data_IF_416239878127
#
_entry.id   IF_416239878127
#
_cell.length_a   1.000
_cell.length_b   1.000
_cell.length_c   1.000
_cell.angle_alpha   90.00
_cell.angle_beta   90.00
_cell.angle_gamma   90.00
#
_symmetry.space_group_name_H-M   'P 1'
#
loop_
_entity.id
_entity.type
_entity.pdbx_description
1 polymer ?
#
# COMPACT_ATOMS: atom_id res chain seq x y z
N UNK A 1 -2.58 1.54 -11.59
CA UNK A 1 -3.49 2.56 -11.81
C UNK A 1 -3.09 4.05 -11.41
N UNK A 2 -3.57 5.20 -12.22
CA UNK A 2 -3.42 6.68 -11.65
C UNK A 2 -3.91 6.53 -10.32
N UNK A 3 -3.12 7.81 -9.75
CA UNK A 3 -3.40 8.35 -8.14
C UNK A 3 -4.82 8.66 -7.90
N UNK A 4 -5.10 9.19 -8.69
CA UNK A 4 -6.60 9.52 -8.59
C UNK A 4 -7.99 8.56 -8.58
N UNK A 5 -7.50 7.59 -9.13
CA UNK A 5 -8.24 6.09 -9.36
C UNK A 5 -7.74 5.28 -7.61
N UNK A 6 -6.50 5.47 -7.11
CA UNK A 6 -6.41 4.62 -6.08
C UNK A 6 -7.33 5.29 -4.86
N UNK A 7 -7.34 6.77 -5.04
CA UNK A 7 -8.03 7.67 -3.69
C UNK A 7 -9.64 7.36 -3.80
N UNK A 8 -9.75 6.70 -4.87
CA UNK A 8 -11.41 7.12 -5.10
C UNK A 8 -11.83 5.39 -4.93
N UNK A 9 -10.98 3.99 -5.37
CA UNK A 9 -11.28 2.85 -4.38
C UNK A 9 -10.98 2.82 -3.16
N UNK A 10 -9.98 3.22 -2.84
CA UNK A 10 -9.50 3.50 -1.08
C UNK A 10 -10.89 4.28 -0.20
N UNK A 11 -11.26 5.25 -0.83
CA UNK A 11 -12.79 5.96 -0.35
C UNK A 11 -14.22 4.96 -0.59
N UNK A 12 -14.34 4.07 -1.53
CA UNK A 12 -14.83 3.56 -2.06
C UNK A 12 -14.97 2.07 -0.99
N UNK A 13 -13.67 1.30 -0.70
CA UNK A 13 -13.75 -0.02 0.25
C UNK A 13 -13.54 0.71 1.60
N UNK A 14 -13.44 2.49 2.12
CA UNK A 14 -13.42 2.18 3.32
C UNK A 14 -14.83 2.06 3.98
N UNK A 15 -14.92 0.99 5.26
CA UNK A 15 -15.59 0.76 5.68
C UNK A 15 -16.20 2.11 6.58
N UNK A 16 -17.90 1.67 7.04
CA UNK A 16 -17.96 2.70 8.12
C UNK A 16 -18.22 2.06 9.96
N UNK A 17 -18.58 2.56 10.45
CA UNK A 17 -18.35 1.99 12.24
C UNK A 17 -19.63 1.10 12.22
N UNK A 18 -20.87 1.31 11.76
CA UNK A 18 -22.05 0.44 11.99
C UNK A 18 -21.35 -0.98 11.14
N UNK A 19 -20.94 -0.88 9.78
CA UNK A 19 -20.25 -2.11 9.02
C UNK A 19 -19.51 -3.22 9.87
N UNK A 20 -18.71 -2.61 9.73
CA UNK A 20 -17.56 -3.03 11.10
C UNK A 20 -18.13 -3.99 12.55
N UNK A 21 -18.88 -2.83 13.25
CA UNK A 21 -19.75 -3.31 14.21
C UNK A 21 -20.48 -4.68 13.94
N UNK A 22 -21.00 -4.70 13.42
CA UNK A 22 -22.20 -6.19 12.70
C UNK A 22 -21.52 -7.16 12.26
N UNK A 23 -20.40 -7.37 12.14
CA UNK A 23 -19.84 -8.31 12.04
C UNK A 23 -18.40 -8.59 12.88
N UNK A 24 -17.60 -7.51 14.13
CA UNK A 24 -17.07 -7.71 14.53
C UNK A 24 -17.63 -7.39 16.06
N UNK A 25 -16.67 -7.80 17.16
CA UNK A 25 -16.75 -7.37 18.77
C UNK A 25 -15.50 -6.14 19.34
N UNK A 26 -14.88 -5.60 18.22
CA UNK A 26 -13.97 -4.53 18.59
C UNK A 26 -14.08 -3.34 18.91
N UNK A 27 -13.30 -2.78 19.74
CA UNK A 27 -13.58 -1.59 20.64
C UNK A 27 -13.49 -0.24 19.12
N UNK A 28 -14.55 0.22 20.08
CA UNK A 28 -14.58 1.77 19.10
C UNK A 28 -13.34 2.31 18.90
N UNK A 29 -12.71 2.27 19.83
CA UNK A 29 -11.09 3.16 19.74
C UNK A 29 -10.49 2.33 18.49
N UNK A 30 -10.48 0.80 18.37
CA UNK A 30 -9.84 0.12 17.18
C UNK A 30 -10.52 0.75 15.66
N UNK A 31 -11.99 0.51 15.99
CA UNK A 31 -12.27 0.61 14.73
C UNK A 31 -11.89 2.24 14.07
N UNK A 32 -12.44 3.22 14.85
CA UNK A 32 -11.85 4.76 14.67
C UNK A 32 -10.45 4.60 14.11
N UNK A 33 -9.16 4.44 14.65
CA UNK A 33 -8.07 4.12 14.02
C UNK A 33 -8.29 3.69 12.97
N UNK A 34 -9.11 2.24 12.40
CA UNK A 34 -8.27 1.52 11.05
C UNK A 34 -9.22 2.30 10.26
N UNK A 35 -10.29 2.87 10.41
CA UNK A 35 -11.31 4.04 9.47
C UNK A 35 -10.18 5.39 9.28
N UNK A 36 -9.17 5.80 10.01
CA UNK A 36 -8.56 7.29 9.88
C UNK A 36 -7.57 6.58 9.29
N UNK A 37 -7.13 5.26 9.59
CA UNK A 37 -5.94 4.78 8.63
C UNK A 37 -6.19 4.46 7.11
N UNK A 38 -7.73 4.38 6.80
CA UNK A 38 -7.99 4.67 5.20
C UNK A 38 -8.26 6.21 4.48
N UNK A 39 -8.14 7.31 5.67
CA UNK A 39 -8.38 8.27 5.20
C UNK A 39 -7.20 9.12 4.43
N UNK A 40 -7.56 9.64 3.06
CA UNK A 40 -7.06 10.55 2.04
C UNK A 40 -8.09 11.29 1.84
N UNK A 41 -6.81 12.47 1.84
CA UNK A 41 -7.35 14.10 1.61
C UNK A 41 -6.77 14.99 0.40
N UNK A 42 -7.47 15.48 -0.53
CA UNK A 42 -6.87 16.05 -1.43
C UNK A 42 -6.51 17.44 -1.14
N UNK A 43 -4.90 17.57 -1.49
CA UNK A 43 -4.42 18.93 -0.52
C UNK A 43 -5.07 20.22 -1.67
N UNK A 44 -4.76 21.28 -1.63
CA UNK A 44 -5.54 22.43 -1.87
C UNK A 44 -4.43 22.75 -3.43
N UNK A 45 -3.57 22.73 -3.12
CA UNK A 45 -2.23 22.65 -4.23
C UNK A 45 -2.29 21.73 -5.35
N UNK A 46 -2.42 21.92 -5.97
CA UNK A 46 -2.69 20.95 -7.53
C UNK A 46 -1.09 20.91 -8.31
N UNK A 47 0.04 19.61 -8.45
CA UNK A 47 1.10 19.48 -8.94
C UNK A 47 0.79 18.99 -9.98
N UNK A 48 0.82 19.51 -11.35
CA UNK A 48 1.43 18.95 -12.83
C UNK A 48 2.07 17.58 -13.16
N UNK A 49 1.66 16.49 -12.32
CA UNK A 49 2.84 15.39 -12.25
C UNK A 49 2.46 13.87 -13.74
N UNK A 50 3.15 13.24 -14.37
CA UNK A 50 2.99 12.62 -14.98
C UNK A 50 2.21 11.37 -14.64
N UNK A 51 1.43 11.05 -15.91
CA UNK A 51 0.37 10.21 -15.23
C UNK A 51 1.36 8.42 -15.22
N UNK A 52 2.32 8.41 -15.67
CA UNK A 52 3.10 7.36 -15.50
C UNK A 52 4.32 7.30 -13.82
N UNK A 53 4.04 8.47 -13.30
CA UNK A 53 4.62 8.09 -11.85
C UNK A 53 3.25 8.26 -10.67
N UNK A 54 2.51 7.44 -10.61
CA UNK A 54 1.32 7.40 -9.78
C UNK A 54 1.70 8.04 -8.53
N UNK A 55 2.71 7.04 -7.90
CA UNK A 55 3.10 7.02 -6.47
C UNK A 55 3.54 8.53 -5.99
N UNK A 56 4.16 8.90 -6.75
CA UNK A 56 4.36 10.81 -7.18
C UNK A 56 3.16 11.49 -6.98
N UNK A 57 1.96 11.29 -8.04
CA UNK A 57 1.59 11.87 -8.10
C UNK A 57 0.38 12.13 -6.96
N UNK A 58 0.57 11.03 -6.16
CA UNK A 58 -0.54 11.10 -4.70
C UNK A 58 -0.02 11.42 -3.59
N UNK A 59 1.63 11.81 -3.55
CA UNK A 59 2.02 12.13 -2.53
C UNK A 59 2.26 13.80 -2.77
N UNK A 60 2.13 14.17 -4.05
CA UNK A 60 2.14 15.78 -4.20
C UNK A 60 0.75 16.18 -4.05
N UNK A 61 -0.34 15.30 -4.72
CA UNK A 61 -1.22 16.10 -4.76
C UNK A 61 -2.49 15.42 -3.69
N UNK A 62 -2.25 15.15 -2.83
CA UNK A 62 -2.69 14.12 -1.79
C UNK A 62 -2.05 14.30 -0.27
N UNK A 63 -3.04 14.57 0.75
CA UNK A 63 -2.66 14.39 2.46
C UNK A 63 -2.42 13.08 2.55
N UNK A 64 -1.71 12.24 2.65
CA UNK A 64 -1.32 10.70 3.10
C UNK A 64 -0.98 10.43 4.61
N UNK A 65 -0.85 11.47 5.59
CA UNK A 65 -0.63 11.43 6.86
C UNK A 65 -0.94 10.47 7.20
N UNK A 66 -2.48 9.87 7.28
CA UNK A 66 -3.20 8.96 8.13
C UNK A 66 -3.31 7.63 7.20
N UNK A 67 -3.17 7.88 5.69
CA UNK A 67 -2.99 6.73 4.73
C UNK A 67 -2.03 5.17 5.23
N UNK A 68 -2.30 4.42 5.61
CA UNK A 68 -1.77 2.82 6.36
C UNK A 68 -2.73 1.60 5.91
N UNK A 69 -2.06 1.52 4.92
CA UNK A 69 -2.45 -0.13 4.45
C UNK A 69 -1.69 -1.46 4.83
N UNK A 70 -2.60 -2.19 6.14
CA UNK A 70 -1.72 -2.81 6.95
C UNK A 70 0.14 -2.02 7.27
N UNK A 71 0.99 -2.68 7.10
CA UNK A 71 2.44 -2.00 7.29
C UNK A 71 2.62 -0.57 6.59
N UNK A 72 2.39 -0.79 5.01
CA UNK A 72 2.52 0.29 4.30
C UNK A 72 2.24 1.76 4.62
N UNK A 73 3.18 3.02 4.16
CA UNK A 73 2.82 3.94 4.31
C UNK A 73 3.54 4.98 3.56
N UNK A 74 3.09 6.43 3.19
CA UNK A 74 3.79 6.97 1.98
C UNK A 74 4.20 7.99 2.82
N UNK A 75 5.52 8.72 2.47
CA UNK A 75 6.03 9.71 2.83
C UNK A 75 5.10 10.72 2.40
N UNK A 76 5.87 12.02 2.92
CA UNK A 76 5.06 13.26 2.70
C UNK A 76 5.96 14.17 1.80
N UNK A 77 5.65 14.97 0.75
CA UNK A 77 6.07 15.73 -0.23
C UNK A 77 7.31 16.46 0.49
N UNK A 78 7.55 16.74 1.56
CA UNK A 78 8.78 17.41 1.85
C UNK A 78 9.94 16.28 2.87
N UNK A 79 9.32 14.91 2.81
CA UNK A 79 10.22 13.88 3.03
C UNK A 79 10.17 13.02 1.84
N UNK A 80 10.17 13.12 0.75
CA UNK A 80 10.61 12.16 -0.33
C UNK A 80 11.77 12.60 -0.93
N UNK A 81 12.57 11.95 -0.15
CA UNK A 81 14.62 11.91 -0.83
C UNK A 81 14.80 11.26 -2.21
N UNK A 82 15.77 12.06 -2.88
CA UNK A 82 15.64 11.04 -3.81
C UNK A 82 17.70 11.24 -3.98
N UNK A 83 18.21 9.73 -4.89
CA UNK A 83 19.46 9.53 -5.12
C UNK A 83 19.70 9.43 -6.28
N UNK A 84 20.85 8.77 -6.49
CA UNK A 84 21.32 8.70 -8.50
C UNK A 84 20.67 7.19 -8.42
N UNK A 85 20.35 6.58 -7.63
CA UNK A 85 19.18 4.80 -7.66
C UNK A 85 17.77 4.78 -7.63
N UNK A 86 17.37 6.00 -6.56
CA UNK A 86 16.12 5.56 -6.03
C UNK A 86 15.36 6.74 -5.42
N UNK A 87 13.99 6.94 -5.69
CA UNK A 87 13.27 7.90 -5.32
C UNK A 87 12.57 7.55 -3.73
N UNK A 88 12.80 7.76 -2.82
CA UNK A 88 12.40 7.29 -1.37
C UNK A 88 11.03 7.94 -1.03
N UNK A 89 9.60 6.56 -1.15
CA UNK A 89 8.44 7.37 -1.32
C UNK A 89 7.54 6.38 -0.03
N UNK A 90 8.03 6.01 0.50
CA UNK A 90 7.32 5.23 1.95
C UNK A 90 8.25 4.70 3.04
N UNK A 91 7.11 3.42 3.57
CA UNK A 91 7.37 2.93 4.92
C UNK A 91 6.59 1.08 4.47
N UNK A 92 7.69 0.40 4.68
CA UNK A 92 7.00 -1.05 4.56
C UNK A 92 7.08 -1.43 6.06
N UNK A 93 6.62 -1.75 7.08
CA UNK A 93 6.82 -2.28 8.55
C UNK A 93 7.61 -0.92 8.79
N UNK A 94 9.34 -1.58 9.36
CA UNK A 94 10.11 -0.83 9.56
C UNK A 94 11.11 -0.41 8.51
N UNK A 95 11.09 -0.73 7.09
CA UNK A 95 11.90 -0.33 6.02
C UNK A 95 11.00 0.60 5.33
N UNK A 96 12.59 1.47 4.66
CA UNK A 96 11.82 2.01 3.61
C UNK A 96 11.58 2.01 1.90
N UNK A 97 10.39 2.10 1.36
CA UNK A 97 10.21 1.47 0.30
C UNK A 97 10.72 2.55 -1.12
N UNK A 98 10.99 2.38 -2.02
CA UNK A 98 11.23 3.84 -3.08
C UNK A 98 11.12 3.02 -4.23
N UNK A 99 11.01 3.96 -5.72
CA UNK A 99 11.15 3.46 -6.95
C UNK A 99 12.60 3.22 -7.67
N UNK A 100 13.28 2.05 -7.87
CA UNK A 100 14.40 2.41 -8.92
C UNK A 100 14.06 2.81 -9.90
N UNK A 101 15.14 3.91 -9.89
CA UNK A 101 14.94 4.62 -11.32
C UNK A 101 15.41 4.14 -12.44
N UNK A 102 16.28 2.94 -12.31
CA UNK A 102 16.87 2.33 -13.72
C UNK A 102 15.71 1.31 -14.12
N UNK A 103 14.50 1.01 -13.42
CA UNK A 103 13.63 0.10 -14.38
C UNK A 103 11.97 0.51 -13.36
N UNK A 104 11.82 1.35 -13.03
CA UNK A 104 10.89 2.23 -12.31
C UNK A 104 10.11 1.20 -11.20
N UNK A 105 10.92 0.01 -10.94
CA UNK A 105 10.43 -0.88 -10.27
C UNK A 105 9.92 -0.43 -8.73
N UNK A 106 9.15 -0.81 -7.85
CA UNK A 106 8.97 -0.70 -6.43
C UNK A 106 9.64 -1.78 -5.76
N UNK A 107 10.70 -0.84 -4.60
CA UNK A 107 11.67 -2.19 -4.08
C UNK A 107 11.52 -1.20 -2.73
N UNK A 108 11.75 -2.42 -1.47
CA UNK A 108 11.66 -2.58 -0.12
C UNK A 108 13.23 -2.80 -0.09
N UNK A 109 14.14 -1.37 0.63
CA UNK A 109 15.37 -1.48 1.12
C UNK A 109 16.09 -2.05 2.30
N UNK A 110 17.18 -2.24 3.30
CA UNK A 110 17.41 -2.42 4.44
C UNK A 110 17.71 -1.03 4.64
N UNK A 111 17.63 -1.02 5.95
CA UNK A 111 17.48 0.44 6.86
C UNK A 111 19.27 0.81 6.67
N UNK A 112 19.71 -0.14 7.33
CA UNK A 112 21.22 -0.52 7.65
C UNK A 112 21.74 -0.30 6.81
N UNK A 113 21.30 -0.52 5.08
CA UNK A 113 21.97 -1.05 4.04
C UNK A 113 21.61 0.04 3.02
N UNK A 114 20.85 0.79 2.69
CA UNK A 114 20.18 1.01 1.72
C UNK A 114 20.49 0.79 -0.03
N UNK A 115 22.40 0.34 -0.21
CA UNK A 115 21.95 -0.37 -1.68
C UNK A 115 21.11 -1.57 -1.35
N UNK A 116 21.21 -2.11 -0.43
CA UNK A 116 20.80 -3.91 0.07
C UNK A 116 19.02 -3.68 -0.35
N UNK A 117 18.61 -4.53 -1.44
CA UNK A 117 17.06 -4.75 -1.73
C UNK A 117 16.93 -5.53 -1.19
N UNK A 118 15.80 -5.81 0.09
CA UNK A 118 15.16 -6.79 0.87
C UNK A 118 14.32 -7.47 -0.21
N UNK A 119 13.50 -6.48 -0.34
CA UNK A 119 12.11 -7.51 -1.48
C UNK A 119 12.22 -6.23 -2.61
N UNK A 120 11.33 -7.07 -3.91
CA UNK A 120 10.59 -6.26 -4.83
C UNK A 120 9.16 -6.49 -4.57
N UNK A 121 8.62 -4.88 -4.33
CA UNK A 121 7.29 -5.02 -4.55
C UNK A 121 5.99 -4.69 -5.26
N UNK A 122 6.67 -4.21 -6.46
CA UNK A 122 5.71 -4.61 -7.80
C UNK A 122 6.49 -3.89 -8.79
N UNK A 123 6.30 -4.38 -9.95
CA UNK A 123 7.03 -3.85 -11.48
C UNK A 123 7.22 -2.65 -11.81
N UNK A 124 5.95 -1.72 -10.93
CA UNK A 124 5.75 -0.26 -11.03
C UNK A 124 4.73 0.41 -10.47
N UNK A 125 4.75 1.70 -10.58
CA UNK A 125 4.11 2.29 -9.41
C UNK A 125 2.79 2.37 -9.87
N UNK A 126 1.88 2.13 -10.87
CA UNK A 126 0.39 1.44 -11.15
C UNK A 126 0.01 0.49 -10.48
N UNK A 127 1.53 -0.70 -10.78
CA UNK A 127 0.49 -1.81 -10.29
C UNK A 127 0.81 -2.10 -8.52
N UNK A 128 2.00 -1.17 -8.11
CA UNK A 128 1.86 -1.20 -7.16
C UNK A 128 0.34 -0.14 -5.95
N UNK A 129 -0.02 0.35 -6.77
CA UNK A 129 -1.42 0.77 -5.89
C UNK A 129 -2.59 -0.07 -6.33
N UNK A 130 -2.66 -0.73 -7.28
CA UNK A 130 -3.55 -1.70 -7.68
C UNK A 130 -3.23 -2.88 -6.81
N UNK A 131 -2.34 -3.29 -6.01
CA UNK A 131 -2.20 -4.66 -4.96
C UNK A 131 -2.47 -3.71 -3.46
N UNK A 132 -2.11 -2.54 -3.22
CA UNK A 132 -2.63 -2.00 -2.29
C UNK A 132 -3.97 -2.32 -1.90
N UNK A 133 -4.61 -1.62 -2.92
CA UNK A 133 -6.23 -1.95 -2.99
C UNK A 133 -6.42 -3.61 -3.08
N UNK A 134 -6.19 -4.41 -3.63
CA UNK A 134 -6.16 -5.67 -2.94
C UNK A 134 -6.19 -6.35 -1.98
N UNK A 135 -4.91 -5.81 -1.28
CA UNK A 135 -4.31 -6.63 -0.06
C UNK A 135 -5.11 -6.06 0.72
N UNK A 136 -6.06 -4.67 1.02
CA UNK A 136 -6.93 -4.11 1.83
C UNK A 136 -8.22 -4.69 1.96
N UNK A 137 -8.92 -4.80 0.60
CA UNK A 137 -10.14 -6.13 0.49
C UNK A 137 -9.60 -7.24 0.77
N UNK A 138 -8.58 -7.68 0.83
CA UNK A 138 -8.32 -9.08 1.36
C UNK A 138 -8.45 -8.98 2.74
N UNK A 139 -7.55 -7.95 3.12
CA UNK A 139 -7.55 -7.64 4.84
C UNK A 139 -9.05 -7.29 5.38
N UNK A 140 -9.70 -6.73 4.88
CA UNK A 140 -10.99 -6.67 5.70
C UNK A 140 -11.98 -7.66 5.30
N UNK A 141 -11.86 -8.91 4.39
CA UNK A 141 -12.35 -10.00 4.73
C UNK A 141 -11.91 -11.05 5.58
N UNK A 142 -10.62 -10.99 5.69
CA UNK A 142 -10.04 -11.56 7.16
C UNK A 142 -10.36 -10.94 8.47
N UNK A 143 -10.74 -9.64 8.65
CA UNK A 143 -10.67 -8.95 9.92
C UNK A 143 -12.06 -8.80 9.94
N UNK A 144 -13.35 -9.29 9.20
CA UNK A 144 -14.66 -9.67 9.43
C UNK A 144 -14.93 -11.21 9.04
N UNK A 145 -13.77 -12.17 8.99
CA UNK A 145 -13.95 -13.46 9.75
C UNK A 145 -15.00 -14.17 8.10
N UNK A 146 -14.86 -13.53 7.22
CA UNK A 146 -14.97 -13.63 5.60
C UNK A 146 -14.46 -14.55 4.32
N UNK A 147 -13.41 -14.91 5.01
CA UNK A 147 -12.65 -15.70 3.85
C UNK A 147 -11.76 -17.02 4.72
N UNK A 148 -11.89 -18.27 4.07
CA UNK A 148 -10.88 -19.14 4.45
C UNK A 148 -9.30 -18.73 4.07
N UNK A 149 -8.38 -20.08 4.75
CA UNK A 149 -7.33 -19.44 4.69
C UNK A 149 -6.57 -20.06 2.86
N UNK A 150 -7.35 -21.13 2.35
CA UNK A 150 -7.70 -20.98 0.83
C UNK A 150 -7.78 -20.03 0.09
N UNK A 151 -8.58 -19.85 0.50
CA UNK A 151 -8.77 -18.38 -0.33
C UNK A 151 -8.04 -17.03 -0.31
N UNK A 152 -7.64 -17.25 0.92
CA UNK A 152 -6.51 -15.94 1.28
C UNK A 152 -5.25 -16.28 -0.04
N UNK A 153 -4.54 -17.51 0.15
CA UNK A 153 -3.57 -18.13 -0.48
C UNK A 153 -3.76 -17.97 -2.34
N UNK A 154 -5.38 -17.95 -2.45
CA UNK A 154 -5.36 -18.09 -3.89
C UNK A 154 -5.59 -16.85 -4.20
N UNK A 155 -6.24 -15.30 -3.45
CA UNK A 155 -6.13 -14.27 -3.57
C UNK A 155 -4.70 -13.47 -3.45
N UNK A 156 -3.61 -13.88 -2.66
CA UNK A 156 -2.27 -13.26 -2.85
C UNK A 156 -1.53 -13.84 -3.77
N UNK A 157 -1.80 -15.50 -4.68
CA UNK A 157 -1.40 -15.31 -5.98
C UNK A 157 -1.98 -14.89 -7.10
N UNK A 158 -3.15 -13.77 -6.82
CA UNK A 158 -3.64 -13.64 -8.03
C UNK A 158 -3.17 -11.87 -7.29
N UNK A 159 -2.89 -11.97 -6.69
CA UNK A 159 -2.38 -10.15 -6.40
C UNK A 159 -0.74 -10.47 -6.45
N UNK A 160 0.12 -11.30 -6.47
CA UNK A 160 1.06 -11.32 -7.17
C UNK A 160 1.08 -11.50 -8.90
N UNK A 161 0.21 -11.99 -9.41
CA UNK A 161 0.17 -11.36 -11.21
C UNK A 161 0.01 -10.42 -11.23
N UNK A 162 -0.61 -9.55 -10.17
CA UNK A 162 -0.94 -7.97 -10.35
C UNK A 162 0.58 -6.75 -10.50
N UNK A 163 1.08 -7.37 -9.24
CA UNK A 163 2.32 -7.08 -8.98
C UNK A 163 3.49 -7.17 -9.80
N UNK A 164 3.05 -8.23 -11.00
CA UNK A 164 4.09 -8.85 -11.68
C UNK A 164 4.76 -9.93 -11.78
N UNK A 165 4.09 -10.94 -10.99
CA UNK A 165 4.37 -12.38 -11.57
C UNK A 165 5.51 -13.06 -9.65
N UNK A 166 6.19 -14.26 -9.49
CA UNK A 166 6.63 -14.39 -8.99
C UNK A 166 7.76 -13.58 -8.23
N UNK A 167 8.27 -12.64 -8.89
CA UNK A 167 9.66 -11.96 -8.27
C UNK A 167 9.01 -10.86 -7.23
N UNK A 168 8.09 -10.95 -7.31
CA UNK A 168 7.00 -9.84 -5.96
C UNK A 168 6.63 -10.81 -5.46
N UNK A 169 6.19 -11.99 -4.97
CA UNK A 169 5.74 -12.70 -4.48
C UNK A 169 6.32 -12.79 -2.68
N UNK A 170 7.29 -12.47 -2.25
CA UNK A 170 7.82 -12.37 -1.44
C UNK A 170 7.78 -11.09 -0.35
N UNK A 171 7.56 -10.01 -0.50
CA UNK A 171 6.56 -9.22 -0.08
C UNK A 171 5.24 -9.34 0.24
N UNK A 172 4.64 -10.39 -1.07
CA UNK A 172 3.26 -10.82 -0.13
C UNK A 172 2.95 -11.65 0.97
N UNK A 173 4.09 -12.43 0.94
CA UNK A 173 4.43 -13.53 2.01
C UNK A 173 4.32 -12.73 3.54
N UNK A 174 4.59 -12.11 3.71
CA UNK A 174 4.53 -11.33 5.02
C UNK A 174 3.08 -10.74 5.38
N UNK A 175 1.92 -10.63 4.27
CA UNK A 175 0.49 -10.77 4.52
C UNK A 175 -0.08 -12.36 4.45
N UNK A 176 0.47 -13.31 4.79
CA UNK A 176 0.02 -14.88 4.91
C UNK A 176 0.18 -15.10 6.54
N UNK A 177 -0.36 -15.21 7.16
CA UNK A 177 -0.50 -15.11 8.65
C UNK A 177 0.24 -16.52 9.02
N UNK A 178 1.08 -17.10 8.15
CA UNK A 178 1.29 -18.67 8.58
C UNK A 178 2.82 -18.04 9.77
N UNK A 179 2.80 -17.84 10.63
CA UNK A 179 4.07 -17.75 11.66
C UNK A 179 4.92 -18.40 11.34
N UNK A 180 6.34 -17.60 11.18
CA UNK A 180 7.43 -18.34 10.78
C UNK A 180 8.12 -19.30 12.29
#
# INVERSE_FOLDING_TARGET
MKAINFVTEISKIKPNKLEIKKNTDFSDEFIDAYINDLQIVKKSTNVSISADNAIIDLIFNYDLTNLRILTVSFNKDTDTLEDDKYIYVGWAEAFPFAILKETGEIVELDWEDPTYIISYMAKDQSSFLDILIEIEKLNQKDIFGSITEKEKKENLKQISIIAGGDKYSWFLSNFDNEEI
#
